data_IF_892255219045
#
_entry.id   IF_892255219045
#
_cell.length_a   1.000
_cell.length_b   1.000
_cell.length_c   1.000
_cell.angle_alpha   90.00
_cell.angle_beta   90.00
_cell.angle_gamma   90.00
#
_symmetry.space_group_name_H-M   'P 1'
#
loop_
_entity.id
_entity.type
_entity.pdbx_description
1 polymer ?
#
# COMPACT_ATOMS: atom_id res chain seq x y z
N UNK A 1 7.10 -16.97 1.84
CA UNK A 1 7.36 -15.64 2.63
C UNK A 1 8.87 -15.45 2.26
N UNK A 2 9.71 -15.91 2.49
CA UNK A 2 11.27 -15.77 2.37
C UNK A 2 12.06 -14.79 1.11
N UNK A 3 11.27 -14.87 -0.20
CA UNK A 3 11.98 -14.92 -1.31
C UNK A 3 11.62 -13.14 -1.37
N UNK A 4 10.43 -13.03 -1.95
CA UNK A 4 10.10 -11.79 -1.73
C UNK A 4 10.52 -10.78 -1.07
N UNK A 5 10.76 -10.97 0.32
CA UNK A 5 11.12 -10.21 1.46
C UNK A 5 13.01 -10.04 0.94
N UNK A 6 13.44 -11.13 1.08
CA UNK A 6 14.64 -11.22 0.91
C UNK A 6 15.11 -10.08 -0.62
N UNK A 7 14.22 -10.24 -2.08
CA UNK A 7 14.38 -9.42 -2.80
C UNK A 7 14.25 -7.72 -2.74
N UNK A 8 13.23 -8.01 -1.89
CA UNK A 8 13.17 -6.41 -1.53
C UNK A 8 14.29 -5.88 -0.89
N UNK A 9 14.66 -6.60 0.46
CA UNK A 9 15.99 -6.18 0.86
C UNK A 9 16.87 -5.63 0.60
N UNK A 10 17.45 -6.49 -0.65
CA UNK A 10 18.66 -6.69 -1.42
C UNK A 10 18.64 -5.63 -2.52
N UNK A 11 17.11 -6.01 -3.69
CA UNK A 11 17.74 -5.30 -4.76
C UNK A 11 16.04 -4.37 -5.22
N UNK A 12 15.71 -3.70 -4.25
CA UNK A 12 14.41 -2.82 -4.58
C UNK A 12 15.10 -1.69 -4.74
N UNK A 13 16.27 -0.93 -5.59
CA UNK A 13 16.36 -0.17 -5.98
C UNK A 13 15.94 -0.26 -7.32
N UNK A 14 16.34 -1.76 -7.64
CA UNK A 14 15.64 -2.07 -9.06
C UNK A 14 14.52 -1.85 -9.49
N UNK A 15 13.67 -1.61 -9.37
CA UNK A 15 12.36 -1.58 -9.34
C UNK A 15 12.28 0.13 -9.92
N UNK A 16 13.02 0.51 -9.75
CA UNK A 16 13.24 2.66 -10.09
C UNK A 16 14.05 2.20 -11.66
N UNK A 17 14.09 3.11 -12.00
CA UNK A 17 14.98 3.53 -13.02
C UNK A 17 16.44 4.50 -12.59
N UNK A 18 15.92 5.18 -11.50
CA UNK A 18 16.50 5.66 -11.20
C UNK A 18 15.84 6.76 -9.64
N UNK A 19 17.06 7.57 -9.47
CA UNK A 19 16.58 8.09 -7.57
C UNK A 19 15.22 9.21 -8.08
N UNK A 20 15.91 9.92 -9.14
CA UNK A 20 14.59 10.90 -9.08
C UNK A 20 13.13 10.52 -9.64
N UNK A 21 13.22 8.58 -10.28
CA UNK A 21 11.99 8.21 -10.36
C UNK A 21 11.08 8.06 -9.22
N UNK A 22 12.29 7.47 -8.55
CA UNK A 22 11.59 6.77 -6.99
C UNK A 22 11.32 7.87 -6.51
N UNK A 23 11.52 8.81 -6.07
CA UNK A 23 11.23 10.19 -5.52
C UNK A 23 9.71 10.51 -5.77
N UNK A 24 9.84 10.65 -7.46
CA UNK A 24 8.26 11.51 -8.02
C UNK A 24 7.21 9.94 -7.72
N UNK A 25 7.67 9.12 -7.69
CA UNK A 25 6.67 8.24 -7.33
C UNK A 25 5.98 7.77 -5.72
N UNK A 26 6.80 8.23 -5.17
CA UNK A 26 6.58 8.11 -4.00
C UNK A 26 5.96 9.41 -3.54
N UNK A 27 6.30 10.99 -3.71
CA UNK A 27 5.96 11.62 -3.84
C UNK A 27 4.36 11.54 -4.76
N UNK A 28 4.05 11.10 -5.78
CA UNK A 28 2.48 11.42 -6.50
C UNK A 28 1.75 10.33 -5.26
N UNK A 29 2.75 9.14 -5.17
CA UNK A 29 1.48 8.18 -3.90
C UNK A 29 1.10 9.24 -2.53
N UNK A 30 1.79 9.37 -1.90
CA UNK A 30 1.73 10.75 -0.64
C UNK A 30 0.79 11.37 -1.34
N UNK A 31 0.93 12.45 -2.25
CA UNK A 31 -0.02 13.30 -2.28
C UNK A 31 -1.43 12.50 -2.78
N UNK A 32 -1.88 11.91 -3.10
CA UNK A 32 -2.81 11.05 -3.50
C UNK A 32 -3.64 10.06 -2.38
N UNK A 33 -2.38 9.67 -1.61
CA UNK A 33 -2.91 8.82 -0.21
C UNK A 33 -3.72 10.59 0.78
N UNK A 34 -3.01 11.76 0.78
CA UNK A 34 -3.34 12.63 1.77
C UNK A 34 -5.06 13.05 1.56
N UNK A 35 -5.80 12.84 0.07
CA UNK A 35 -7.23 12.70 -0.55
C UNK A 35 -7.87 11.95 0.38
N UNK A 36 -7.31 10.80 0.95
CA UNK A 36 -8.39 9.71 2.14
C UNK A 36 -7.96 9.95 3.42
N UNK A 37 -7.32 10.74 4.00
CA UNK A 37 -6.71 10.85 5.46
C UNK A 37 -8.41 11.64 5.54
N UNK A 38 -9.09 11.23 6.64
CA UNK A 38 -10.39 12.07 7.20
C UNK A 38 -10.14 13.25 7.91
N UNK A 39 -8.95 13.45 8.38
CA UNK A 39 -8.96 14.64 9.04
C UNK A 39 -7.21 15.08 9.94
N UNK A 40 -7.10 16.03 10.35
CA UNK A 40 -5.91 16.22 10.92
C UNK A 40 -5.50 15.61 11.94
N UNK A 41 -6.67 15.15 12.93
CA UNK A 41 -6.73 13.91 13.96
C UNK A 41 -6.46 12.54 13.63
N UNK A 42 -6.51 12.36 12.22
CA UNK A 42 -6.26 10.67 11.75
C UNK A 42 -5.17 9.80 12.43
N UNK A 43 -5.05 8.89 13.01
CA UNK A 43 -4.28 8.19 13.11
C UNK A 43 -3.76 6.66 11.85
N UNK A 44 -3.02 6.88 10.69
CA UNK A 44 -3.14 6.45 9.50
C UNK A 44 -1.95 5.83 9.70
N UNK A 45 -1.83 3.89 9.04
CA UNK A 45 -0.80 3.05 9.00
C UNK A 45 -0.44 2.93 7.21
N UNK A 46 0.95 2.77 6.95
CA UNK A 46 1.53 2.32 5.56
C UNK A 46 2.00 1.03 6.16
N UNK A 47 1.20 0.37 5.28
CA UNK A 47 1.95 -1.45 5.30
C UNK A 47 2.32 -1.87 4.47
N UNK A 48 3.25 -2.04 4.51
CA UNK A 48 4.60 -2.44 3.62
C UNK A 48 4.69 -1.42 2.49
N UNK A 49 5.17 0.12 3.31
CA UNK A 49 5.32 1.17 3.22
C UNK A 49 7.00 0.90 1.97
N UNK A 50 7.98 0.53 1.85
CA UNK A 50 9.09 0.61 0.91
C UNK A 50 9.77 1.61 1.72
N UNK A 51 10.45 2.22 0.79
CA UNK A 51 11.32 3.49 0.93
C UNK A 51 10.63 4.75 1.75
N UNK A 52 9.64 4.49 1.83
CA UNK A 52 8.38 5.86 2.09
C UNK A 52 9.08 7.24 2.39
N UNK A 53 10.06 7.59 1.13
CA UNK A 53 10.66 8.64 1.14
C UNK A 53 9.70 10.04 1.07
N UNK A 54 8.62 10.24 1.03
CA UNK A 54 7.65 11.20 0.87
C UNK A 54 6.78 11.01 1.88
N UNK A 55 7.08 10.00 2.88
CA UNK A 55 6.20 9.72 4.40
C UNK A 55 5.89 11.07 5.29
N UNK A 56 6.57 12.14 5.16
CA UNK A 56 6.53 13.38 5.81
C UNK A 56 5.29 14.28 5.12
N UNK A 57 4.90 14.34 4.14
CA UNK A 57 3.94 14.73 3.47
C UNK A 57 2.95 14.02 3.95
N UNK A 58 2.60 13.06 3.89
CA UNK A 58 1.33 11.97 4.88
C UNK A 58 1.50 12.13 6.00
N UNK A 59 2.37 12.27 7.24
CA UNK A 59 2.49 12.90 7.88
C UNK A 59 1.90 14.46 8.55
N UNK A 60 2.07 15.18 7.36
CA UNK A 60 1.98 16.56 7.48
C UNK A 60 0.42 16.93 8.18
N UNK A 61 -0.46 15.77 7.00
CA UNK A 61 -1.86 15.78 6.81
C UNK A 61 -2.63 14.76 8.01
N UNK A 62 -1.86 14.04 9.05
CA UNK A 62 -2.40 13.35 10.01
C UNK A 62 -2.33 13.80 11.86
N UNK A 63 -2.59 13.19 12.54
CA UNK A 63 -1.80 12.93 13.96
C UNK A 63 -0.77 12.13 14.26
N UNK A 64 -0.90 10.86 13.91
CA UNK A 64 0.08 9.63 13.36
C UNK A 64 -0.06 9.03 12.50
N UNK A 65 1.13 9.05 12.02
CA UNK A 65 1.87 7.91 10.81
C UNK A 65 2.73 6.44 11.25
N UNK A 66 2.40 5.26 11.30
CA UNK A 66 2.97 4.06 11.08
C UNK A 66 3.09 3.26 10.02
N UNK A 67 4.52 3.49 9.75
CA UNK A 67 5.38 2.77 8.34
C UNK A 67 5.29 1.48 8.83
N UNK A 68 4.91 0.76 8.18
CA UNK A 68 5.17 -0.94 8.24
C UNK A 68 6.21 -1.55 7.86
N UNK A 69 6.94 -2.03 7.94
CA UNK A 69 8.37 -2.93 6.76
C UNK A 69 8.96 -4.16 7.39
N UNK A 70 8.59 -5.32 6.11
CA UNK A 70 9.06 -6.55 6.32
C UNK A 70 10.69 -6.78 6.08
N UNK A 71 10.74 -6.13 5.77
CA UNK A 71 12.19 -5.94 4.95
C UNK A 71 13.26 -5.59 6.25
N UNK A 72 14.17 -5.96 6.30
CA UNK A 72 15.37 -5.73 7.52
C UNK A 72 16.28 -4.57 7.42
N UNK A 73 16.62 -4.49 6.20
CA UNK A 73 17.29 -2.89 5.69
C UNK A 73 16.47 -1.82 5.45
N UNK A 74 15.91 -2.50 4.92
CA UNK A 74 14.70 -0.90 4.86
C UNK A 74 14.27 -0.73 6.54
N UNK A 75 13.75 -1.74 7.01
CA UNK A 75 13.06 -1.07 8.37
C UNK A 75 14.09 -0.26 9.28
N UNK A 76 15.21 -0.76 8.95
CA UNK A 76 16.57 0.22 10.01
C UNK A 76 16.78 0.75 9.19
N UNK A 77 17.06 1.28 7.64
CA UNK A 77 17.10 2.07 7.44
C UNK A 77 16.06 3.70 7.33
N UNK A 78 14.24 2.93 7.32
CA UNK A 78 13.57 4.25 8.00
C UNK A 78 13.18 4.38 9.24
N UNK A 79 13.62 3.61 10.46
CA UNK A 79 13.99 3.71 11.58
C UNK A 79 14.72 4.93 11.58
N UNK A 80 15.80 4.67 11.37
CA UNK A 80 17.14 6.10 11.12
C UNK A 80 17.08 7.08 11.00
N UNK A 81 16.04 7.18 9.73
CA UNK A 81 15.35 8.23 8.99
C UNK A 81 14.57 8.89 9.59
N UNK A 82 13.60 8.77 10.02
CA UNK A 82 12.64 9.13 10.79
C UNK A 82 12.39 9.12 12.56
N UNK A 83 13.63 8.44 12.81
CA UNK A 83 13.90 8.48 14.41
C UNK A 83 13.70 10.26 15.17
N UNK A 84 14.12 11.11 14.13
CA UNK A 84 13.62 12.56 15.12
C UNK A 84 12.05 13.36 14.49
N UNK A 85 11.41 12.47 13.85
CA UNK A 85 9.64 13.01 13.77
C UNK A 85 8.87 12.19 14.94
N UNK A 86 8.87 13.04 15.21
CA UNK A 86 7.35 12.36 16.60
C UNK A 86 5.95 12.14 16.27
N UNK A 87 5.78 11.97 14.50
CA UNK A 87 4.97 12.08 13.93
C UNK A 87 4.67 10.88 13.16
N UNK A 88 6.26 10.07 13.28
CA UNK A 88 6.28 9.05 12.44
C UNK A 88 6.27 8.02 12.97
N UNK A 89 6.31 6.73 13.46
CA UNK A 89 6.77 5.42 13.91
C UNK A 89 6.64 4.04 12.79
N UNK A 90 7.76 3.80 13.13
CA UNK A 90 8.40 2.16 12.18
C UNK A 90 8.04 0.82 12.67
N UNK A 91 7.59 0.47 12.57
CA UNK A 91 7.12 -1.02 13.38
C UNK A 91 7.49 -2.08 12.23
N UNK A 92 7.95 -3.52 12.61
CA UNK A 92 7.96 -4.63 11.89
C UNK A 92 6.08 -5.08 11.84
N UNK A 93 5.85 -6.13 10.65
CA UNK A 93 4.47 -6.84 10.83
C UNK A 93 4.38 -7.28 11.97
N UNK A 94 4.99 -7.67 12.97
CA UNK A 94 4.82 -8.50 14.35
C UNK A 94 4.08 -7.67 15.25
N UNK A 95 5.08 -6.43 15.40
CA UNK A 95 4.71 -5.30 16.36
C UNK A 95 3.33 -4.60 16.33
N UNK A 96 3.14 -4.52 14.27
CA UNK A 96 1.75 -3.75 14.07
C UNK A 96 0.90 -4.71 14.41
N UNK A 97 0.50 -6.14 14.53
CA UNK A 97 -0.29 -6.83 14.37
C UNK A 97 -0.63 -6.85 15.95
N UNK A 98 0.57 -6.57 17.31
CA UNK A 98 0.11 -6.51 18.33
C UNK A 98 -0.56 -5.43 18.93
N UNK A 99 -0.45 -4.06 17.81
CA UNK A 99 -1.33 -2.93 18.32
C UNK A 99 -2.81 -3.41 19.03
N UNK A 100 -3.37 -2.31 19.72
CA UNK A 100 -4.78 -2.57 20.36
C UNK A 100 -5.67 -2.74 19.13
N UNK A 101 -6.89 -2.87 19.14
CA UNK A 101 -7.32 -3.12 18.94
C UNK A 101 -8.06 -1.24 18.23
N UNK A 102 -8.90 -0.91 17.04
CA UNK A 102 -9.49 0.23 16.87
C UNK A 102 -8.24 1.38 16.65
N UNK A 103 -6.92 0.86 16.52
CA UNK A 103 -5.25 2.07 16.71
C UNK A 103 -5.89 2.82 15.58
N UNK A 104 -6.16 2.46 14.09
CA UNK A 104 -6.41 3.55 13.27
C UNK A 104 -7.41 4.05 12.34
N UNK A 105 -7.74 4.87 11.93
CA UNK A 105 -8.82 5.94 11.29
C UNK A 105 -8.28 5.31 9.24
N UNK A 106 -6.87 5.46 9.07
CA UNK A 106 -6.90 4.90 7.95
C UNK A 106 -5.99 4.16 7.86
N UNK A 107 -5.80 2.71 7.02
CA UNK A 107 -4.83 1.70 6.93
C UNK A 107 -4.70 1.38 5.14
N UNK A 108 -3.58 1.65 5.13
CA UNK A 108 -3.11 1.38 3.55
C UNK A 108 -1.99 0.20 3.26
N UNK A 109 -2.46 -0.11 2.14
CA UNK A 109 -1.95 -1.57 1.73
C UNK A 109 -1.52 -1.33 0.01
N UNK A 110 -0.65 -0.67 -0.21
CA UNK A 110 -0.24 -0.49 -1.92
C UNK A 110 0.99 -1.11 -2.05
N UNK A 111 0.56 -1.43 -3.38
CA UNK A 111 1.25 -2.53 -4.27
C UNK A 111 1.94 -3.76 -3.41
N UNK A 112 1.59 -4.13 -2.05
CA UNK A 112 1.63 -5.47 -1.68
C UNK A 112 1.27 -6.42 -1.84
N UNK A 113 -0.31 -6.51 -2.39
CA UNK A 113 -0.81 -7.78 -2.35
C UNK A 113 -0.79 -8.78 -3.47
N UNK A 114 -0.32 -8.02 -4.18
CA UNK A 114 0.77 -8.81 -5.22
C UNK A 114 1.62 -10.14 -4.97
N UNK A 115 2.13 -9.33 -3.89
CA UNK A 115 3.29 -10.58 -3.48
C UNK A 115 2.67 -11.70 -2.04
N UNK A 116 1.66 -11.81 -1.89
CA UNK A 116 1.00 -12.56 -0.98
C UNK A 116 0.10 -13.60 -1.87
N UNK A 117 0.31 -14.65 -0.58
CA UNK A 117 -0.86 -15.73 -1.11
C UNK A 117 -2.18 -15.05 -0.80
N UNK A 118 -3.31 -15.73 -1.33
CA UNK A 118 -4.57 -15.46 -1.30
C UNK A 118 -4.61 -15.59 0.70
N UNK A 119 -4.34 -16.59 1.47
CA UNK A 119 -4.42 -17.04 2.70
C UNK A 119 -3.38 -15.70 3.45
N UNK A 120 -2.18 -15.88 2.90
CA UNK A 120 -1.78 -14.17 3.90
C UNK A 120 -2.34 -13.08 3.66
N UNK A 121 -3.03 -12.57 2.51
CA UNK A 121 -4.09 -11.94 2.60
C UNK A 121 -5.36 -11.76 3.04
N UNK A 122 -5.55 -12.84 3.69
CA UNK A 122 -6.68 -12.79 4.05
C UNK A 122 -7.18 -12.59 5.75
N UNK A 123 -5.22 -13.36 6.33
CA UNK A 123 -4.72 -12.74 7.89
C UNK A 123 -4.80 -11.44 7.85
N UNK A 124 -4.50 -11.27 6.30
CA UNK A 124 -3.71 -9.85 7.45
C UNK A 124 -5.34 -8.56 7.28
N UNK A 125 -6.08 -9.04 5.80
CA UNK A 125 -7.12 -8.24 5.97
C UNK A 125 -7.93 -8.75 7.38
N UNK A 126 -8.18 -9.68 8.49
CA UNK A 126 -8.37 -10.01 9.52
C UNK A 126 -8.03 -8.84 10.59
N UNK A 127 -6.99 -8.87 10.09
CA UNK A 127 -5.54 -8.12 11.27
C UNK A 127 -5.97 -6.58 11.30
N UNK A 128 -6.44 -6.50 10.14
CA UNK A 128 -6.74 -4.88 9.72
C UNK A 128 -7.81 -4.57 10.21
N UNK A 129 -8.88 -5.48 9.77
CA UNK A 129 -10.42 -5.26 10.60
C UNK A 129 -10.14 -5.13 12.04
N UNK A 130 -9.85 -5.44 12.64
CA UNK A 130 -9.31 -5.40 13.43
C UNK A 130 -8.38 -3.97 14.09
N UNK A 131 -7.81 -3.73 13.77
CA UNK A 131 -6.98 -2.72 14.16
C UNK A 131 -7.72 -0.83 13.28
N UNK A 132 -8.56 -1.31 12.40
CA UNK A 132 -9.22 -0.11 12.31
C UNK A 132 -10.32 0.06 13.04
N UNK A 133 -10.91 1.36 13.21
CA UNK A 133 -11.58 2.21 13.71
C UNK A 133 -13.39 1.53 13.46
N UNK A 134 -14.49 1.66 13.87
CA UNK A 134 -15.87 1.14 13.24
C UNK A 134 -16.05 1.74 12.12
N UNK A 135 -15.44 2.96 11.50
CA UNK A 135 -15.81 4.10 10.55
C UNK A 135 -14.67 3.94 9.72
N UNK A 136 -13.39 3.36 10.06
CA UNK A 136 -12.23 3.61 9.54
C UNK A 136 -12.03 3.22 7.73
N UNK A 137 -11.50 3.63 7.44
CA UNK A 137 -10.78 3.09 6.08
C UNK A 137 -9.52 2.47 5.86
N UNK A 138 -9.80 1.11 5.15
CA UNK A 138 -8.99 0.08 4.62
C UNK A 138 -8.81 0.61 2.66
N UNK A 139 -7.86 0.55 2.93
CA UNK A 139 -7.07 1.42 1.16
C UNK A 139 -6.30 0.27 0.36
N UNK A 140 -6.71 -0.20 0.06
CA UNK A 140 -6.07 -1.57 -1.15
C UNK A 140 -5.32 -1.32 -2.09
N UNK A 141 -4.48 -0.73 -2.24
CA UNK A 141 -3.99 0.38 -3.58
C UNK A 141 -2.65 -0.70 -4.68
N UNK A 142 -3.05 0.07 -6.21
CA UNK A 142 -2.44 -0.82 -7.12
C UNK A 142 -2.28 -1.98 -7.15
N UNK A 143 -3.41 -2.64 -7.03
CA UNK A 143 -4.02 -4.40 -7.38
C UNK A 143 -3.89 -4.58 -8.42
N UNK A 144 -2.81 -5.61 -8.33
CA UNK A 144 -2.54 -6.08 -10.41
C UNK A 144 -3.97 -7.18 -10.97
N UNK A 145 -4.07 -6.74 -12.12
CA UNK A 145 -5.46 -7.41 -12.68
C UNK A 145 -4.84 -8.77 -13.34
N UNK A 146 -5.51 -9.96 -13.81
CA UNK A 146 -5.07 -11.21 -15.11
C UNK A 146 -4.92 -10.92 -16.05
N UNK A 147 -5.68 -9.74 -16.42
CA UNK A 147 -5.01 -9.11 -18.15
C UNK A 147 -4.45 -7.98 -18.03
N UNK A 148 -3.19 -8.12 -17.56
CA UNK A 148 -2.14 -7.31 -17.68
C UNK A 148 -1.57 -6.57 -19.05
N UNK A 149 -1.66 -6.07 -19.88
CA UNK A 149 -1.26 -5.83 -20.79
C UNK A 149 0.21 -5.34 -21.01
N UNK A 150 1.15 -5.71 -20.93
CA UNK A 150 2.97 -5.05 -20.46
C UNK A 150 3.21 -4.06 -21.36
N UNK A 151 2.42 -4.15 -22.68
CA UNK A 151 2.59 -2.60 -23.42
C UNK A 151 1.99 -1.37 -23.06
N UNK A 152 0.42 -1.58 -22.39
CA UNK A 152 -0.34 -0.81 -21.49
C UNK A 152 1.03 -0.17 -20.08
N UNK A 153 1.18 -0.88 -19.64
CA UNK A 153 2.49 -0.46 -18.36
C UNK A 153 3.47 0.31 -18.90
N UNK A 154 4.23 -0.01 -20.02
CA UNK A 154 5.53 0.33 -20.60
C UNK A 154 4.53 1.78 -21.04
N UNK A 155 3.62 1.93 -21.76
CA UNK A 155 2.92 2.90 -22.31
C UNK A 155 2.80 4.33 -21.16
N UNK A 156 2.44 3.50 -19.76
CA UNK A 156 1.98 4.34 -18.48
C UNK A 156 3.43 5.04 -18.30
N UNK A 157 4.16 3.80 -18.02
CA UNK A 157 5.57 4.44 -17.52
C UNK A 157 6.63 5.25 -18.53
N UNK A 158 6.26 5.47 -19.63
CA UNK A 158 6.75 6.38 -20.61
C UNK A 158 6.10 7.73 -20.78
N UNK A 159 4.59 7.57 -20.51
CA UNK A 159 3.86 9.22 -20.30
C UNK A 159 4.39 9.57 -18.74
N UNK A 160 4.49 8.82 -18.08
CA UNK A 160 4.80 9.38 -16.83
C UNK A 160 6.16 9.72 -16.46
N UNK A 161 7.11 9.41 -17.29
CA UNK A 161 8.30 9.62 -17.19
C UNK A 161 8.74 10.82 -18.46
N UNK A 162 8.11 11.28 -18.85
CA UNK A 162 8.46 11.94 -19.74
C UNK A 162 7.29 13.44 -18.92
N UNK A 163 6.39 13.17 -18.44
CA UNK A 163 5.46 14.27 -17.50
C UNK A 163 6.60 15.01 -16.76
N UNK A 164 7.45 14.04 -15.68
CA UNK A 164 8.24 14.08 -15.10
C UNK A 164 9.97 14.25 -15.07
N UNK A 165 10.19 14.57 -16.29
CA UNK A 165 11.62 14.84 -16.63
C UNK A 165 12.72 13.68 -16.87
N UNK A 166 12.15 12.45 -16.61
CA UNK A 166 13.23 11.40 -16.59
C UNK A 166 13.02 10.48 -18.14
N UNK A 167 12.13 10.85 -18.78
CA UNK A 167 11.92 9.96 -20.37
C UNK A 167 12.95 8.90 -20.83
N UNK A 168 14.57 9.38 -20.81
CA UNK A 168 15.26 8.50 -21.64
C UNK A 168 15.63 7.68 -20.66
N UNK A 169 15.90 8.40 -19.56
CA UNK A 169 16.11 7.07 -18.40
C UNK A 169 15.22 5.94 -18.32
N UNK A 170 14.07 6.13 -18.29
CA UNK A 170 12.59 5.03 -18.29
C UNK A 170 13.00 4.24 -19.73
N UNK A 171 13.11 4.60 -20.54
CA UNK A 171 13.57 3.75 -22.04
C UNK A 171 15.29 3.19 -21.47
N UNK A 172 16.22 3.71 -21.05
CA UNK A 172 17.38 2.46 -20.83
C UNK A 172 17.11 1.77 -19.50
N UNK A 173 16.04 2.04 -19.00
CA UNK A 173 15.41 1.15 -17.51
C UNK A 173 14.72 0.01 -18.35
N UNK A 174 13.60 0.32 -18.93
CA UNK A 174 13.26 -0.83 -19.39
C UNK A 174 14.03 -1.71 -20.52
N UNK A 175 15.17 -1.18 -21.42
CA UNK A 175 15.65 -2.10 -21.80
C UNK A 175 16.38 -2.71 -20.61
N UNK A 176 17.49 -2.04 -20.11
CA UNK A 176 17.45 -2.95 -18.78
C UNK A 176 17.03 -3.97 -18.44
N UNK A 177 15.48 -4.30 -17.91
CA UNK A 177 14.52 -5.08 -17.74
C UNK A 177 13.88 -6.05 -18.39
N UNK A 178 14.57 -5.89 -19.75
CA UNK A 178 14.17 -6.84 -20.94
C UNK A 178 14.97 -7.82 -20.71
N UNK A 179 16.96 -7.39 -20.44
CA UNK A 179 17.94 -7.73 -20.47
C UNK A 179 17.87 -8.58 -19.25
N UNK A 180 17.75 -8.12 -18.02
CA UNK A 180 17.76 -8.99 -16.87
C UNK A 180 17.15 -10.17 -16.23
N UNK A 181 17.51 -10.57 -15.23
CA UNK A 181 16.96 -11.54 -14.90
C UNK A 181 15.47 -11.31 -14.15
N UNK A 182 15.06 -9.87 -13.81
CA UNK A 182 13.92 -9.76 -13.30
C UNK A 182 12.60 -10.42 -13.41
N UNK A 183 12.24 -10.26 -14.82
CA UNK A 183 11.64 -11.11 -15.72
C UNK A 183 11.18 -12.18 -15.55
N UNK A 184 12.71 -13.47 -14.72
CA UNK A 184 13.07 -14.94 -14.74
C UNK A 184 12.12 -14.85 -13.25
N UNK A 185 12.78 -14.14 -12.43
CA UNK A 185 12.29 -13.84 -10.81
C UNK A 185 10.69 -13.36 -10.48
N UNK A 186 10.28 -12.36 -11.55
CA UNK A 186 8.64 -12.50 -11.52
C UNK A 186 7.98 -13.68 -11.91
N UNK A 187 8.42 -14.85 -12.68
CA UNK A 187 7.71 -15.54 -13.42
C UNK A 187 8.19 -16.89 -11.91
N UNK A 188 9.48 -16.77 -10.98
CA UNK A 188 9.70 -17.76 -10.29
C UNK A 188 8.98 -17.40 -8.98
N UNK A 189 8.97 -16.20 -8.88
CA UNK A 189 8.19 -15.60 -7.65
C UNK A 189 6.33 -15.88 -7.50
N UNK A 190 6.22 -15.46 -8.80
CA UNK A 190 4.69 -16.09 -8.82
C UNK A 190 3.89 -14.35 -8.63
N UNK A 191 3.12 -13.67 -9.29
CA UNK A 191 2.65 -12.44 -9.10
C UNK A 191 0.86 -13.01 -8.44
N UNK A 192 0.20 -12.84 -7.60
CA UNK A 192 -1.21 -12.62 -7.37
C UNK A 192 -1.60 -11.62 -7.92
N UNK A 193 -2.27 -12.46 -8.73
CA UNK A 193 -3.15 -11.52 -9.67
C UNK A 193 -4.93 -10.86 -9.37
N UNK A 194 -5.86 -10.19 -9.22
CA UNK A 194 -7.15 -10.54 -9.03
C UNK A 194 -7.51 -9.52 -9.68
N UNK A 195 -9.04 -10.48 -10.04
CA UNK A 195 -10.20 -9.94 -10.94
C UNK A 195 -11.05 -8.93 -10.12
N UNK A 196 -10.94 -7.84 -10.46
CA UNK A 196 -11.88 -6.70 -9.27
C UNK A 196 -13.33 -7.82 -8.82
N UNK A 197 -13.99 -7.73 -9.14
CA UNK A 197 -15.30 -8.77 -8.83
C UNK A 197 -14.48 -9.70 -7.66
N UNK A 198 -13.40 -10.72 -7.73
CA UNK A 198 -13.08 -11.39 -7.22
C UNK A 198 -12.84 -11.05 -5.66
N UNK A 199 -12.14 -9.39 -5.46
CA UNK A 199 -11.66 -8.85 -4.38
C UNK A 199 -12.52 -8.31 -4.14
N UNK A 200 -13.37 -7.80 -4.66
CA UNK A 200 -14.44 -7.13 -3.72
C UNK A 200 -15.30 -8.38 -2.94
N UNK A 201 -15.55 -9.26 -3.51
CA UNK A 201 -16.04 -10.49 -2.79
C UNK A 201 -14.82 -11.13 -1.26
N UNK A 202 -13.68 -11.03 -1.85
CA UNK A 202 -12.89 -10.89 -0.40
C UNK A 202 -13.00 -10.64 0.20
N UNK A 203 -13.03 -8.75 0.12
CA UNK A 203 -13.33 -7.89 0.77
C UNK A 203 -14.52 -8.29 1.77
N UNK A 204 -15.61 -8.30 1.27
CA UNK A 204 -16.91 -9.18 1.72
C UNK A 204 -16.83 -10.03 2.59
N UNK A 205 -16.13 -11.30 2.43
CA UNK A 205 -16.08 -12.35 3.50
C UNK A 205 -15.39 -11.69 4.38
N UNK A 206 -14.06 -11.04 4.43
CA UNK A 206 -13.43 -10.55 5.39
C UNK A 206 -14.09 -9.58 6.20
N UNK A 207 -15.50 -9.12 6.17
CA UNK A 207 -16.05 -8.33 6.84
C UNK A 207 -16.16 -6.73 6.20
N UNK A 208 -15.74 -6.45 4.91
CA UNK A 208 -15.71 -5.54 4.38
C UNK A 208 -16.87 -5.01 3.93
N UNK A 209 -17.67 -3.70 3.96
CA UNK A 209 -17.94 -2.84 2.86
C UNK A 209 -17.34 -2.78 1.80
N UNK A 210 -17.00 -2.77 0.32
CA UNK A 210 -15.89 -1.85 -0.35
C UNK A 210 -16.58 -1.51 -1.66
N UNK A 211 -15.41 -1.18 -2.07
CA UNK A 211 -16.37 -0.58 -3.55
C UNK A 211 -14.64 -0.27 -4.24
N UNK A 212 -14.90 -0.07 -5.58
CA UNK A 212 -13.99 0.08 -6.31
C UNK A 212 -13.60 1.70 -6.20
N UNK A 213 -12.65 2.34 -5.94
CA UNK A 213 -11.81 3.75 -6.29
C UNK A 213 -11.79 4.29 -7.72
N UNK A 214 -12.22 5.53 -8.02
CA UNK A 214 -12.46 5.70 -9.51
C UNK A 214 -11.69 5.26 -10.11
N UNK A 215 -10.41 6.01 -9.54
CA UNK A 215 -8.76 5.90 -10.38
C UNK A 215 -8.32 5.16 -9.17
N UNK A 216 -6.53 4.84 -9.89
CA UNK A 216 -5.50 3.77 -9.43
C UNK A 216 -4.88 5.07 -8.42
N UNK A 217 -4.54 4.82 -7.02
CA UNK A 217 -3.51 5.60 -6.65
C UNK A 217 -1.91 5.33 -7.35
N UNK A 218 -1.29 6.13 -7.73
CA UNK A 218 -0.17 6.03 -8.81
C UNK A 218 -0.24 6.48 -9.63
N UNK A 219 0.67 5.92 -10.85
CA UNK A 219 0.65 6.63 -12.38
C UNK A 219 0.09 5.65 -13.50
N UNK A 220 0.02 4.20 -13.11
CA UNK A 220 -0.37 3.38 -13.78
C UNK A 220 -2.30 2.79 -13.84
N UNK A 221 -3.05 3.08 -14.89
CA UNK A 221 -4.45 3.43 -15.16
C UNK A 221 -5.02 1.87 -14.86
N UNK A 222 -4.08 0.92 -15.52
CA UNK A 222 -4.72 -0.50 -15.82
C UNK A 222 -4.51 -1.09 -14.13
N UNK A 223 -3.66 -0.60 -13.07
CA UNK A 223 -4.42 -1.65 -11.49
C UNK A 223 -5.53 -0.52 -10.78
N UNK A 224 -5.81 -1.38 -9.80
CA UNK A 224 -7.42 -0.86 -8.94
C UNK A 224 -7.01 -0.48 -7.70
N UNK A 225 -7.84 0.67 -7.17
CA UNK A 225 -7.45 0.74 -6.07
C UNK A 225 -8.96 0.48 -5.29
N UNK A 226 -9.00 -0.42 -4.10
CA UNK A 226 -10.45 -0.41 -3.25
C UNK A 226 -10.18 0.09 -2.35
N UNK A 227 -11.54 0.59 -1.93
CA UNK A 227 -11.92 1.46 -0.71
C UNK A 227 -12.97 0.20 0.41
N UNK A 228 -12.47 0.15 1.75
CA UNK A 228 -13.04 -1.16 2.46
C UNK A 228 -13.32 -0.53 3.75
N UNK A 229 -14.32 -0.37 4.07
CA UNK A 229 -15.21 0.01 5.74
C UNK A 229 -15.47 -1.12 6.29
N UNK A 230 -15.17 -1.62 7.80
CA UNK A 230 -15.33 -2.47 8.55
C UNK A 230 -16.81 -2.79 8.15
N UNK A 231 -17.45 -3.40 8.08
CA UNK A 231 -18.95 -4.04 8.08
C UNK A 231 -18.95 -4.06 9.93
N UNK A 232 -20.30 -2.92 10.27
CA UNK A 232 -20.47 -2.88 11.87
C UNK A 232 -21.05 -4.18 12.28
N UNK A 233 -20.49 -4.57 13.63
CA UNK A 233 -21.07 -5.40 14.03
C UNK A 233 -22.52 -5.39 15.00
N UNK A 234 -23.54 -6.22 14.89
CA UNK A 234 -24.40 -5.95 15.68
C UNK A 234 -24.69 -5.18 16.80
N UNK A 235 -23.26 -5.65 17.82
CA UNK A 235 -22.76 -5.16 18.56
C UNK A 235 -23.17 -3.91 18.78
N UNK A 236 -22.17 -3.22 17.77
CA UNK A 236 -21.88 -1.43 18.01
C UNK A 236 -22.64 -0.65 17.36
N UNK A 237 -23.90 -1.42 17.18
CA UNK A 237 -25.51 -0.81 16.94
C UNK A 237 -25.73 -1.12 18.03
N UNK A 238 -25.94 -1.58 18.89
CA UNK A 238 -26.85 -0.97 20.45
C UNK A 238 -25.97 -0.31 21.27
N UNK A 239 -24.81 -0.40 21.46
CA UNK A 239 -23.86 0.16 22.00
C UNK A 239 -24.49 1.65 21.25
N UNK A 240 -24.28 1.93 20.24
CA UNK A 240 -24.62 3.72 19.81
C UNK A 240 -25.96 4.22 20.03
N UNK A 241 -27.45 3.02 19.98
CA UNK A 241 -28.41 3.35 20.77
C UNK A 241 -28.96 3.21 21.84
N UNK A 242 -27.66 3.13 22.65
CA UNK A 242 -28.22 3.66 24.65
C UNK A 242 -27.21 4.96 24.33
N UNK A 243 -26.28 5.40 23.66
CA UNK A 243 -25.81 6.79 23.72
C UNK A 243 -27.02 7.76 23.33
N UNK A 244 -27.42 7.13 22.58
CA UNK A 244 -28.42 8.44 21.92
C UNK A 244 -30.06 8.67 22.78
N UNK A 245 -30.64 7.78 24.00
CA UNK A 245 -31.01 7.91 24.64
C UNK A 245 -30.83 8.26 26.04
N UNK A 246 -29.72 8.95 26.07
CA UNK A 246 -29.58 9.97 27.21
C UNK A 246 -28.94 10.83 26.96
#
# INVERSE_FOLDING_TARGET
>A
MADWINFYDLRHSLIYVNAHHRDVHYRKIAEELRGYIPSLSARVMDYGCGEATSAALVASACAALTLVEAAPNLYAALSAHYAGNSKITVLTPEQAAALPDHSFDLIVLHSVAQYLTGEQLNGLLETFRRLLIPDGLLLLGDIVRPRFAVPAAVLSLLRFSAANGFFWSAVGGLIRIFVSDYLRLKKTVGLSHYEPGAMLEKLRRAGYAAERAPRNIGHNPWRVTFLARPLKSPVDNEARRQVTRR
#
